data_IF_485280454194
#
_entry.id   IF_485280454194
#
_cell.length_a   1.000
_cell.length_b   1.000
_cell.length_c   1.000
_cell.angle_alpha   90.00
_cell.angle_beta   90.00
_cell.angle_gamma   90.00
#
_symmetry.space_group_name_H-M   'P 1'
#
loop_
_entity.id
_entity.type
_entity.pdbx_description
1 polymer ?
#
# COMPACT_ATOMS: atom_id res chain seq x y z
N UNK A 1 -22.51 1.80 -15.91
CA UNK A 1 -21.96 1.68 -17.14
C UNK A 1 -20.62 0.93 -16.95
N UNK A 2 -20.33 -0.18 -17.28
CA UNK A 2 -19.85 -1.48 -16.65
C UNK A 2 -18.52 -1.43 -18.29
N UNK A 3 -17.14 -1.60 -17.84
CA UNK A 3 -16.24 -2.05 -18.70
C UNK A 3 -15.26 -2.78 -17.94
N UNK A 4 -15.78 -3.48 -18.59
CA UNK A 4 -14.91 -5.04 -18.62
C UNK A 4 -14.21 -5.09 -19.97
N UNK A 5 -12.89 -5.80 -19.65
CA UNK A 5 -11.96 -6.57 -21.01
C UNK A 5 -11.01 -5.71 -21.47
N UNK A 6 -9.74 -5.57 -21.59
CA UNK A 6 -9.53 -6.33 -22.78
C UNK A 6 -8.09 -7.18 -22.20
N UNK A 7 -7.70 -8.25 -22.53
CA UNK A 7 -6.93 -9.46 -22.56
C UNK A 7 -6.98 -10.61 -23.38
N UNK A 8 -6.33 -9.99 -24.50
CA UNK A 8 -6.56 -11.51 -25.49
C UNK A 8 -5.46 -12.28 -25.94
N UNK A 9 -5.93 -13.13 -25.46
CA UNK A 9 -5.19 -14.55 -25.73
C UNK A 9 -3.45 -14.92 -26.61
N UNK A 10 -2.88 -15.23 -25.93
CA UNK A 10 -2.49 -16.79 -27.33
C UNK A 10 -1.84 -17.55 -26.35
N UNK A 11 -2.46 -19.53 -26.54
CA UNK A 11 -1.61 -20.57 -26.78
C UNK A 11 -0.99 -21.26 -25.36
N UNK A 12 -1.49 -22.32 -24.84
CA UNK A 12 -1.15 -23.35 -25.03
C UNK A 12 0.51 -23.90 -24.73
N UNK A 13 0.28 -24.61 -23.51
CA UNK A 13 1.36 -25.78 -23.03
C UNK A 13 0.80 -26.57 -22.00
N UNK A 14 0.66 -27.42 -22.61
CA UNK A 14 -0.12 -28.64 -21.22
C UNK A 14 0.31 -28.38 -19.61
N UNK A 15 -0.16 -29.54 -19.16
CA UNK A 15 -0.45 -29.54 -17.07
C UNK A 15 1.42 -30.38 -17.08
N UNK A 16 2.22 -28.80 -16.37
CA UNK A 16 3.67 -29.70 -15.13
C UNK A 16 2.33 -29.76 -13.96
N UNK A 17 1.96 -30.82 -13.88
CA UNK A 17 1.46 -31.10 -12.30
C UNK A 17 2.77 -31.17 -11.46
N UNK A 18 3.24 -29.98 -10.77
CA UNK A 18 4.10 -29.93 -9.66
C UNK A 18 3.59 -29.95 -8.78
N UNK A 19 3.83 -30.67 -7.88
CA UNK A 19 3.40 -31.63 -6.02
C UNK A 19 3.22 -29.92 -5.56
N UNK A 20 2.10 -29.61 -4.84
CA UNK A 20 1.55 -29.22 -3.97
C UNK A 20 1.89 -27.71 -3.44
N UNK A 21 2.06 -26.88 -3.89
CA UNK A 21 1.98 -25.53 -2.87
C UNK A 21 0.52 -24.92 -2.54
N UNK A 22 0.23 -25.51 -1.22
CA UNK A 22 -0.87 -25.34 -1.21
C UNK A 22 -0.43 -24.13 -0.54
N UNK A 23 -0.68 -22.56 -1.33
CA UNK A 23 -0.50 -21.19 -1.10
C UNK A 23 -2.10 -20.77 -0.06
N UNK A 24 -1.98 -20.29 0.55
CA UNK A 24 -3.32 -19.65 1.32
C UNK A 24 -3.96 -19.07 0.26
N UNK A 25 -4.68 -18.86 0.31
CA UNK A 25 -6.19 -18.47 -0.85
C UNK A 25 -6.33 -17.12 0.27
N UNK A 26 -6.25 -15.80 -0.38
CA UNK A 26 -6.18 -14.59 0.56
C UNK A 26 -7.45 -14.17 0.36
N UNK A 27 -8.13 -13.44 0.68
CA UNK A 27 -10.12 -12.83 0.57
C UNK A 27 -9.79 -11.86 1.19
N UNK A 28 -10.36 -10.15 0.24
CA UNK A 28 -10.48 -9.17 0.55
C UNK A 28 -11.84 -8.90 0.76
N UNK A 29 -12.32 -8.79 2.12
CA UNK A 29 -13.19 -8.01 2.64
C UNK A 29 -13.93 -6.84 2.67
N UNK A 30 -14.90 -6.24 1.98
CA UNK A 30 -15.04 -4.86 1.53
C UNK A 30 -13.99 -3.60 1.73
N UNK A 31 -12.94 -3.40 0.62
CA UNK A 31 -11.97 -2.89 0.66
C UNK A 31 -12.56 -1.49 0.27
N UNK A 32 -13.68 -1.28 -0.14
CA UNK A 32 -13.99 0.14 -0.68
C UNK A 32 -14.72 0.91 0.47
N UNK A 33 -15.15 0.00 1.92
CA UNK A 33 -15.79 1.05 2.83
C UNK A 33 -14.56 1.00 4.05
N UNK A 34 -13.39 0.69 3.83
CA UNK A 34 -11.94 1.47 4.40
C UNK A 34 -12.18 2.12 5.33
N UNK A 35 -12.20 3.38 5.03
CA UNK A 35 -12.43 4.80 5.52
C UNK A 35 -13.95 4.42 6.74
N UNK A 36 -14.90 4.03 6.81
CA UNK A 36 -15.89 4.22 7.94
C UNK A 36 -15.17 3.07 9.19
N UNK A 37 -14.35 2.03 8.66
CA UNK A 37 -14.36 1.11 9.78
C UNK A 37 -13.10 1.62 10.56
N UNK A 38 -13.59 2.37 11.89
CA UNK A 38 -12.16 2.98 12.32
C UNK A 38 -11.82 1.87 13.50
N UNK A 39 -12.73 0.49 13.95
CA UNK A 39 -12.21 0.14 14.96
C UNK A 39 -12.15 -1.27 14.74
N UNK A 40 -11.57 -1.76 16.07
CA UNK A 40 -11.52 -3.86 15.71
C UNK A 40 -12.87 -4.13 15.80
N UNK A 41 -13.96 -3.34 16.60
CA UNK A 41 -15.08 -3.90 17.01
C UNK A 41 -16.30 -4.00 15.38
N UNK A 42 -15.86 -3.18 14.52
CA UNK A 42 -16.36 -2.83 13.25
C UNK A 42 -15.66 -3.52 12.22
N UNK A 43 -14.56 -4.48 12.12
CA UNK A 43 -14.06 -5.47 11.90
C UNK A 43 -14.41 -7.05 11.61
N UNK A 44 -14.78 -6.75 13.31
CA UNK A 44 -15.48 -7.90 13.70
C UNK A 44 -16.85 -8.19 13.28
N UNK A 45 -17.42 -7.15 13.05
CA UNK A 45 -18.85 -6.88 12.82
C UNK A 45 -18.92 -7.81 11.32
N UNK A 46 -17.63 -7.03 10.21
CA UNK A 46 -17.71 -7.61 9.11
C UNK A 46 -17.25 -9.17 8.88
N UNK A 47 -16.73 -9.77 9.96
CA UNK A 47 -16.09 -11.26 9.77
C UNK A 47 -17.52 -11.98 10.12
N UNK A 48 -18.13 -11.28 10.94
CA UNK A 48 -19.39 -11.87 11.64
C UNK A 48 -20.67 -11.77 10.09
N UNK A 49 -20.93 -10.88 9.48
CA UNK A 49 -21.88 -10.73 8.61
C UNK A 49 -21.40 -11.65 7.47
N UNK A 50 -19.73 -12.12 7.13
CA UNK A 50 -19.61 -13.12 6.03
C UNK A 50 -19.68 -14.35 6.61
N UNK A 51 -19.77 -15.12 7.89
CA UNK A 51 -20.03 -16.22 8.63
C UNK A 51 -18.58 -17.05 8.34
N UNK A 52 -17.34 -15.86 8.60
CA UNK A 52 -16.12 -16.41 8.75
C UNK A 52 -15.39 -16.84 9.93
N UNK A 53 -16.48 -15.90 10.85
CA UNK A 53 -15.75 -15.91 12.15
C UNK A 53 -15.98 -17.00 13.28
N UNK A 54 -17.32 -17.99 12.79
CA UNK A 54 -17.42 -19.24 13.43
C UNK A 54 -16.55 -20.52 12.88
N UNK A 55 -15.86 -20.23 12.35
CA UNK A 55 -14.28 -21.65 11.74
C UNK A 55 -13.16 -20.59 11.95
N UNK A 56 -12.69 -19.43 12.38
CA UNK A 56 -11.99 -18.66 12.81
C UNK A 56 -11.09 -19.22 14.17
N UNK A 57 -9.56 -19.59 14.12
CA UNK A 57 -9.30 -19.66 15.12
C UNK A 57 -7.95 -18.94 15.56
N UNK A 58 -7.91 -17.96 15.10
CA UNK A 58 -7.22 -16.96 14.97
C UNK A 58 -7.41 -15.57 14.52
N UNK A 59 -7.35 -14.91 15.26
CA UNK A 59 -7.65 -13.28 14.09
C UNK A 59 -6.37 -12.39 14.65
N UNK A 60 -5.85 -12.37 13.83
CA UNK A 60 -4.39 -11.05 13.95
C UNK A 60 -4.47 -9.55 13.22
N UNK A 61 -3.86 -8.92 13.96
CA UNK A 61 -3.85 -7.49 13.71
C UNK A 61 -2.73 -7.29 13.00
N UNK A 62 -2.38 -7.10 11.86
CA UNK A 62 -1.03 -6.71 11.53
C UNK A 62 -0.26 -5.59 10.83
N UNK A 63 0.74 -4.90 11.04
CA UNK A 63 0.67 -3.21 10.93
C UNK A 63 2.00 -3.30 9.85
N UNK A 64 1.98 -3.10 8.61
CA UNK A 64 2.94 -2.45 7.75
C UNK A 64 3.45 -0.65 8.05
N UNK A 65 4.72 -0.55 7.72
CA UNK A 65 5.00 0.71 7.73
C UNK A 65 4.82 1.20 6.59
N UNK A 66 4.66 2.67 6.57
CA UNK A 66 4.47 3.45 4.95
C UNK A 66 5.16 4.33 5.24
N UNK A 67 6.57 4.72 4.86
CA UNK A 67 7.08 6.07 5.15
C UNK A 67 6.40 6.93 3.75
N UNK A 68 5.62 8.07 4.57
CA UNK A 68 5.18 9.19 3.57
C UNK A 68 6.30 10.32 3.03
N UNK A 69 6.11 11.15 2.34
CA UNK A 69 7.18 11.39 1.34
C UNK A 69 7.82 13.12 2.45
N UNK A 70 7.01 13.36 3.17
CA UNK A 70 7.17 14.01 4.67
C UNK A 70 8.26 12.94 6.01
N UNK A 71 8.73 12.29 5.34
CA UNK A 71 9.44 11.10 5.96
C UNK A 71 8.85 10.87 7.40
N UNK A 72 7.60 10.91 7.39
CA UNK A 72 6.73 10.46 8.43
C UNK A 72 6.66 8.86 8.29
N UNK A 73 6.55 7.89 9.45
CA UNK A 73 5.43 6.85 9.05
C UNK A 73 4.50 6.17 9.82
N UNK A 74 3.51 6.15 8.92
CA UNK A 74 2.07 5.61 9.18
C UNK A 74 1.88 4.21 9.56
N UNK A 75 0.98 3.46 9.93
CA UNK A 75 0.90 1.98 10.32
C UNK A 75 -0.28 1.90 8.80
N UNK A 76 0.07 0.90 8.16
CA UNK A 76 -0.94 0.27 7.49
C UNK A 76 -1.41 -0.89 8.26
N UNK A 77 -2.65 -1.01 8.47
CA UNK A 77 -3.66 -1.82 9.36
C UNK A 77 -4.40 -2.46 8.67
N UNK A 78 -4.05 -3.79 9.00
CA UNK A 78 -4.71 -4.86 8.34
C UNK A 78 -5.13 -5.78 9.49
N UNK A 79 -6.66 -6.57 8.92
CA UNK A 79 -6.57 -8.09 10.36
C UNK A 79 -7.20 -8.65 9.63
N UNK A 80 -6.17 -10.35 9.81
CA UNK A 80 -6.50 -10.98 9.54
C UNK A 80 -7.18 -12.44 9.82
N UNK A 81 -8.29 -12.95 9.46
CA UNK A 81 -8.81 -14.36 9.82
C UNK A 81 -8.10 -14.96 9.14
N UNK A 82 -7.99 -15.90 9.61
CA UNK A 82 -7.66 -17.44 9.16
C UNK A 82 -8.56 -18.64 9.10
N UNK A 83 -9.25 -18.38 8.21
CA UNK A 83 -10.28 -20.03 8.50
C UNK A 83 -9.29 -20.96 8.50
N UNK A 84 -8.82 -22.21 9.18
CA UNK A 84 -8.17 -23.32 9.05
C UNK A 84 -9.17 -24.53 8.11
N UNK A 85 -10.84 -24.30 8.23
CA UNK A 85 -11.60 -25.12 7.08
C UNK A 85 -11.40 -25.18 5.98
N UNK A 86 -11.34 -23.72 5.47
CA UNK A 86 -11.41 -23.22 3.88
C UNK A 86 -10.07 -22.76 3.55
N UNK A 87 -8.44 -23.42 4.02
CA UNK A 87 -7.73 -22.68 4.15
C UNK A 87 -7.20 -21.29 2.92
N UNK A 88 -8.24 -20.60 3.74
CA UNK A 88 -8.89 -19.38 3.33
C UNK A 88 -8.39 -18.09 4.38
N UNK A 89 -7.85 -17.58 3.91
CA UNK A 89 -7.16 -15.74 4.95
C UNK A 89 -7.88 -14.89 4.32
N UNK A 90 -8.80 -14.27 5.24
CA UNK A 90 -9.36 -13.04 5.14
C UNK A 90 -8.61 -11.68 5.52
N UNK A 91 -8.97 -11.03 5.00
CA UNK A 91 -7.82 -9.44 5.50
C UNK A 91 -9.61 -8.55 5.02
N UNK A 92 -9.26 -7.87 6.19
CA UNK A 92 -9.86 -6.36 6.16
C UNK A 92 -8.92 -5.33 6.51
N UNK A 93 -8.86 -4.14 6.25
CA UNK A 93 -8.16 -3.16 6.45
C UNK A 93 -8.85 -2.05 6.81
N UNK A 94 -8.14 -1.41 7.28
CA UNK A 94 -8.45 -0.15 8.77
C UNK A 94 -7.59 1.26 8.35
N UNK A 95 -8.02 2.56 8.37
CA UNK A 95 -7.42 4.04 7.74
C UNK A 95 -5.89 3.48 8.51
N UNK A 96 -5.10 4.28 7.36
CA UNK A 96 -3.25 4.39 7.82
C UNK A 96 -3.48 5.13 9.23
N UNK A 97 -2.75 4.69 9.77
CA UNK A 97 -3.01 5.68 11.17
C UNK A 97 -1.40 5.44 11.91
N UNK A 98 -1.23 6.49 12.71
CA UNK A 98 0.12 6.66 13.35
C UNK A 98 -0.11 6.37 14.64
N UNK A 99 -1.51 6.42 15.51
CA UNK A 99 -1.41 6.23 16.76
C UNK A 99 -3.15 5.70 17.12
N UNK A 100 -3.26 4.75 17.96
CA UNK A 100 -5.10 3.81 18.03
C UNK A 100 -5.16 4.60 19.67
N UNK A 101 -6.48 4.67 19.83
CA UNK A 101 -7.06 4.74 20.91
C UNK A 101 -7.26 3.39 21.51
N UNK A 102 -7.01 2.90 22.81
CA UNK A 102 -7.79 1.32 23.63
C UNK A 102 -8.00 2.01 25.05
N UNK A 103 -8.99 0.98 25.75
CA UNK A 103 -9.01 1.24 27.09
C UNK A 103 -8.29 -0.36 27.85
N UNK A 104 -7.36 -0.32 28.38
CA UNK A 104 -6.49 -1.10 29.18
C UNK A 104 -7.57 -2.15 30.02
N UNK A 105 -7.21 -3.44 29.94
CA UNK A 105 -8.16 -4.08 31.42
C UNK A 105 -8.26 -3.94 32.80
N UNK A 106 -9.07 -3.75 33.10
CA UNK A 106 -9.10 -2.65 34.42
C UNK A 106 -8.76 -1.17 34.51
N UNK A 107 -8.79 -0.78 33.64
CA UNK A 107 -8.43 0.68 33.53
C UNK A 107 -10.33 1.16 33.08
N UNK A 108 -10.41 2.43 33.50
CA UNK A 108 -12.02 3.24 32.53
C UNK A 108 -11.63 3.98 31.68
N UNK A 109 -10.07 4.55 31.67
CA UNK A 109 -9.37 5.53 30.51
C UNK A 109 -9.48 5.05 29.53
N UNK A 110 -10.19 5.72 28.20
CA UNK A 110 -9.23 5.81 26.67
C UNK A 110 -7.70 6.23 26.77
N UNK A 111 -6.78 5.73 26.84
CA UNK A 111 -5.49 5.91 26.58
C UNK A 111 -5.12 5.70 24.85
N UNK A 112 -4.06 6.67 24.72
CA UNK A 112 -3.30 6.90 22.69
C UNK A 112 -2.45 6.16 23.37
N UNK A 113 -2.20 5.05 22.04
CA UNK A 113 -0.68 4.22 21.98
C UNK A 113 -0.65 4.43 20.16
N UNK A 114 1.31 4.19 20.25
CA UNK A 114 1.66 4.00 18.71
C UNK A 114 0.78 2.67 18.14
N UNK A 115 0.69 2.75 16.91
CA UNK A 115 -0.06 2.24 16.10
C UNK A 115 0.98 1.03 16.14
N UNK A 116 1.95 1.20 16.21
CA UNK A 116 3.28 -0.28 15.70
C UNK A 116 2.82 -1.34 16.54
N UNK A 117 1.94 -0.88 18.06
CA UNK A 117 2.15 -1.97 19.33
C UNK A 117 1.22 -2.73 19.46
N UNK A 118 0.26 -2.67 17.82
CA UNK A 118 -0.95 -3.62 17.56
C UNK A 118 -0.22 -4.58 16.33
N UNK A 119 1.17 -4.48 16.01
CA UNK A 119 1.72 -5.77 14.90
C UNK A 119 1.86 -6.87 15.72
N UNK A 120 0.99 -7.76 15.25
CA UNK A 120 1.02 -9.23 15.70
C UNK A 120 0.27 -9.38 17.18
N UNK A 121 -0.85 -8.17 17.72
CA UNK A 121 -2.19 -8.82 18.60
C UNK A 121 -2.80 -9.55 18.29
N UNK A 122 -3.63 -10.16 19.03
CA UNK A 122 -4.47 -11.14 18.67
C UNK A 122 -5.85 -10.70 19.12
N UNK A 123 -7.18 -11.02 18.14
CA UNK A 123 -8.15 -10.67 18.54
C UNK A 123 -8.65 -11.54 19.35
N UNK A 124 -10.47 -11.69 20.21
CA UNK A 124 -11.15 -12.44 20.30
C UNK A 124 -12.52 -12.37 19.80
N UNK A 125 -13.19 -13.12 19.90
CA UNK A 125 -14.79 -13.13 19.40
C UNK A 125 -15.40 -11.92 20.04
N UNK A 126 -14.93 -11.52 21.42
CA UNK A 126 -15.82 -9.94 22.09
C UNK A 126 -14.62 -9.15 21.96
N UNK A 127 -14.45 -8.74 20.55
CA UNK A 127 -12.95 -7.77 20.35
C UNK A 127 -12.31 -7.09 21.62
N UNK A 128 -12.10 -7.71 22.22
CA UNK A 128 -11.15 -7.98 23.06
C UNK A 128 -9.57 -8.02 22.23
N UNK A 129 -8.65 -6.98 22.43
CA UNK A 129 -7.30 -7.43 21.84
C UNK A 129 -6.12 -7.85 22.79
N UNK A 130 -5.22 -9.02 22.42
CA UNK A 130 -4.14 -9.19 23.34
C UNK A 130 -3.16 -8.87 22.44
N UNK A 131 -2.01 -8.35 23.39
CA UNK A 131 -1.17 -7.59 22.57
C UNK A 131 0.46 -8.80 22.14
N UNK A 132 1.35 -8.75 21.69
CA UNK A 132 2.28 -9.48 21.68
C UNK A 132 2.90 -9.34 23.25
N UNK A 133 3.33 -8.29 23.91
CA UNK A 133 3.29 -8.15 25.57
C UNK A 133 2.61 -8.84 26.64
N UNK A 134 1.62 -9.28 25.93
CA UNK A 134 0.59 -9.92 26.96
C UNK A 134 -0.62 -8.87 27.57
N UNK A 135 -0.22 -7.58 26.61
CA UNK A 135 -1.41 -6.56 27.61
C UNK A 135 -2.40 -6.66 27.12
N UNK A 136 -3.86 -6.66 27.90
CA UNK A 136 -5.06 -6.23 26.88
C UNK A 136 -5.68 -5.13 27.12
N UNK A 137 -6.30 -5.15 25.94
CA UNK A 137 -7.40 -4.25 25.55
C UNK A 137 -8.72 -4.11 24.82
N UNK A 138 -9.36 -3.52 25.26
CA UNK A 138 -10.72 -3.01 24.72
C UNK A 138 -11.08 -1.79 23.85
N UNK A 139 -12.06 -2.32 23.33
CA UNK A 139 -12.68 -0.24 22.72
C UNK A 139 -11.78 0.03 21.68
N UNK A 140 -10.86 -1.19 20.94
CA UNK A 140 -10.01 -0.43 20.06
C UNK A 140 -9.87 0.19 19.16
N UNK A 141 -9.53 1.45 18.68
CA UNK A 141 -9.86 2.32 17.50
C UNK A 141 -8.87 3.18 17.21
N UNK A 142 -8.46 2.66 15.66
CA UNK A 142 -7.36 3.41 15.21
C UNK A 142 -7.78 5.13 14.94
N UNK A 143 -6.92 5.88 15.20
CA UNK A 143 -6.48 6.84 14.84
C UNK A 143 -6.22 7.50 13.23
N UNK A 144 -7.19 7.79 12.58
CA UNK A 144 -6.47 8.10 10.58
C UNK A 144 -5.85 9.37 10.60
N UNK A 145 -4.87 8.73 10.09
CA UNK A 145 -3.51 9.91 9.95
C UNK A 145 -4.20 10.99 8.97
N UNK A 146 -4.31 11.97 9.15
CA UNK A 146 -3.89 12.76 8.01
C UNK A 146 -2.68 12.78 7.22
N UNK A 147 -2.57 12.27 5.54
CA UNK A 147 -1.62 11.91 4.97
C UNK A 147 -1.37 12.86 4.29
N UNK A 148 0.04 13.86 4.36
CA UNK A 148 0.21 14.92 3.71
C UNK A 148 0.49 15.36 2.47
N UNK A 149 -0.36 15.90 1.96
CA UNK A 149 -0.56 15.95 0.38
C UNK A 149 -2.27 15.03 0.09
N UNK A 150 -3.16 15.71 0.08
CA UNK A 150 -4.28 14.93 -1.14
C UNK A 150 -2.99 14.27 -2.57
N UNK A 151 -2.65 13.53 -2.43
CA UNK A 151 -2.15 12.95 -3.68
C UNK A 151 -3.66 12.78 -4.57
N UNK A 152 -3.25 13.44 -5.97
CA UNK A 152 -4.47 13.67 -6.56
C UNK A 152 -4.42 11.72 -7.50
N UNK A 153 -5.15 11.63 -7.93
CA UNK A 153 -5.04 10.57 -9.03
C UNK A 153 -4.14 10.75 -10.30
N UNK A 154 -4.04 12.00 -10.52
CA UNK A 154 -2.85 12.60 -11.37
C UNK A 154 -1.35 12.26 -11.07
N UNK A 155 -1.73 12.74 -10.16
CA UNK A 155 -0.25 12.35 -9.31
C UNK A 155 0.30 10.62 -8.98
N UNK A 156 -1.00 10.03 -8.72
CA UNK A 156 -0.64 8.45 -8.78
C UNK A 156 -0.51 7.81 -10.10
N UNK A 157 -0.88 8.11 -11.14
CA UNK A 157 -0.66 8.10 -12.64
C UNK A 157 0.51 8.36 -13.24
N UNK A 158 0.90 9.28 -12.85
CA UNK A 158 2.37 9.80 -13.12
C UNK A 158 3.40 8.49 -12.39
N UNK A 159 2.83 8.51 -11.29
CA UNK A 159 4.13 7.84 -10.52
C UNK A 159 3.80 6.02 -10.48
N UNK A 160 3.29 5.57 -11.09
CA UNK A 160 3.02 4.12 -11.07
C UNK A 160 3.42 4.11 -12.56
N UNK A 161 3.14 5.16 -13.67
CA UNK A 161 3.99 4.81 -15.22
C UNK A 161 5.23 4.90 -14.98
N UNK A 162 5.46 6.05 -14.24
CA UNK A 162 7.05 6.35 -13.81
C UNK A 162 8.17 5.00 -13.28
N UNK A 163 7.06 4.51 -12.25
CA UNK A 163 8.20 3.12 -11.83
C UNK A 163 7.96 2.28 -12.43
N UNK A 164 7.13 1.68 -13.57
CA UNK A 164 6.74 1.18 -14.52
C UNK A 164 7.85 1.16 -15.85
N UNK A 165 8.01 2.25 -16.18
CA UNK A 165 9.06 2.89 -17.15
C UNK A 165 10.05 2.17 -16.32
N UNK A 166 10.56 2.84 -14.91
CA UNK A 166 12.12 2.01 -14.17
C UNK A 166 12.18 0.90 -14.29
N UNK A 167 10.90 -0.18 -14.45
CA UNK A 167 10.71 -1.67 -14.35
C UNK A 167 11.30 -1.44 -12.34
N UNK A 168 10.75 -0.79 -11.79
CA UNK A 168 11.49 -1.03 -10.45
C UNK A 168 9.79 -1.54 -9.67
N UNK A 169 8.77 -2.20 -10.23
CA UNK A 169 7.64 -2.71 -9.67
C UNK A 169 7.91 -3.35 -8.31
N UNK A 170 8.71 -4.23 -8.74
CA UNK A 170 8.90 -5.04 -7.32
C UNK A 170 9.48 -5.03 -6.06
N UNK A 171 10.12 -3.44 -6.37
CA UNK A 171 11.11 -3.03 -5.32
C UNK A 171 9.67 -2.10 -4.48
N UNK A 172 9.07 -1.57 -5.41
CA UNK A 172 8.14 0.03 -4.92
C UNK A 172 6.67 -0.77 -4.64
N UNK A 173 6.18 -2.00 -4.80
CA UNK A 173 5.68 -2.40 -4.44
C UNK A 173 5.09 -3.40 -3.22
N UNK A 174 6.78 -3.79 -2.72
CA UNK A 174 6.81 -4.44 -1.76
C UNK A 174 6.33 -4.80 -0.25
N UNK A 175 5.35 -5.14 -0.35
CA UNK A 175 4.34 -4.68 0.93
C UNK A 175 4.57 -6.38 1.78
N UNK A 176 4.65 -6.18 3.00
CA UNK A 176 4.90 -7.78 3.73
C UNK A 176 3.04 -8.08 3.56
N UNK A 177 2.37 -6.89 3.87
CA UNK A 177 0.69 -6.73 3.12
C UNK A 177 0.16 -7.41 2.00
N UNK A 178 -0.13 -8.71 1.31
CA UNK A 178 -0.54 -8.55 0.06
C UNK A 178 -1.66 -7.92 -0.61
N UNK A 179 -1.88 -7.05 -0.85
CA UNK A 179 -3.20 -6.25 -1.24
C UNK A 179 -3.94 -6.98 -2.11
N UNK A 180 -4.85 -6.60 -2.43
CA UNK A 180 -6.16 -7.27 -3.55
C UNK A 180 -5.63 -7.00 -4.92
N UNK A 181 -5.25 -5.27 -5.17
CA UNK A 181 -4.01 -5.03 -6.18
C UNK A 181 -3.12 -4.81 -5.84
N UNK A 182 -1.73 -5.03 -6.79
CA UNK A 182 -0.33 -4.43 -6.45
C UNK A 182 0.07 -2.84 -6.15
N UNK A 183 -1.24 -2.32 -7.12
CA UNK A 183 -1.03 -1.06 -7.44
C UNK A 183 -1.44 0.28 -5.75
N UNK A 184 -2.78 -0.70 -4.97
CA UNK A 184 -3.04 -0.06 -4.00
C UNK A 184 -1.87 0.21 -2.82
N UNK A 185 -0.72 -0.41 -2.40
CA UNK A 185 0.38 -0.13 -1.69
C UNK A 185 1.19 0.52 -2.55
N UNK A 186 1.62 1.93 -2.69
CA UNK A 186 3.25 1.90 -2.87
C UNK A 186 4.01 2.36 -1.79
N UNK A 187 5.35 1.47 -1.60
CA UNK A 187 6.19 1.59 -0.55
C UNK A 187 6.71 3.13 -1.04
N UNK A 188 6.41 4.36 -0.71
CA UNK A 188 6.96 5.75 -1.17
C UNK A 188 8.37 5.66 -0.18
N UNK A 189 8.65 4.82 0.47
CA UNK A 189 9.85 4.42 1.24
C UNK A 189 11.01 4.27 0.23
N UNK A 190 11.16 3.33 -1.09
CA UNK A 190 11.94 2.84 -2.10
C UNK A 190 12.30 3.94 -3.13
N UNK A 191 10.93 4.92 -3.27
CA UNK A 191 11.06 6.12 -4.11
C UNK A 191 12.05 6.33 -4.40
N UNK A 192 12.44 6.99 -2.98
CA UNK A 192 14.35 8.19 -3.19
C UNK A 192 15.35 7.15 -3.90
N UNK A 193 15.21 5.66 -3.55
CA UNK A 193 16.54 4.91 -4.13
C UNK A 193 16.38 4.66 -5.54
N UNK A 194 15.40 5.05 -6.31
CA UNK A 194 15.25 4.78 -7.68
C UNK A 194 16.23 5.72 -8.60
N UNK A 195 16.92 6.51 -7.52
CA UNK A 195 18.00 8.13 -8.09
C UNK A 195 18.86 6.89 -8.90
N UNK A 196 18.91 7.45 -10.36
CA UNK A 196 19.90 7.24 -10.99
C UNK A 196 19.64 6.19 -12.36
N UNK A 197 18.55 5.33 -11.60
CA UNK A 197 17.57 4.75 -12.77
C UNK A 197 16.06 5.97 -13.42
N UNK A 198 16.05 6.48 -13.09
CA UNK A 198 15.23 7.26 -13.42
C UNK A 198 15.33 8.26 -14.42
N UNK A 199 14.48 8.01 -15.72
CA UNK A 199 14.96 8.57 -17.16
C UNK A 199 15.40 10.36 -17.19
N UNK A 200 15.17 10.93 -18.07
CA UNK A 200 15.09 12.15 -17.91
C UNK A 200 13.16 12.55 -18.28
N UNK A 201 13.34 13.81 -17.46
CA UNK A 201 11.79 13.87 -17.76
C UNK A 201 10.76 14.34 -19.11
N UNK A 202 11.61 14.10 -20.23
CA UNK A 202 11.02 14.60 -21.40
C UNK A 202 11.12 12.82 -21.99
N UNK A 203 11.73 11.72 -21.68
CA UNK A 203 11.29 10.76 -21.72
C UNK A 203 10.28 9.89 -21.49
N UNK A 204 10.29 10.34 -20.02
CA UNK A 204 9.06 9.66 -18.82
C UNK A 204 7.62 10.30 -19.28
N UNK A 205 7.61 11.56 -20.08
CA UNK A 205 6.53 12.55 -20.67
C UNK A 205 6.09 11.53 -21.97
N UNK A 206 7.14 11.38 -22.61
CA UNK A 206 7.34 10.60 -23.84
C UNK A 206 6.11 9.42 -23.80
N UNK A 207 6.48 8.76 -22.62
CA UNK A 207 5.95 7.24 -22.40
C UNK A 207 4.74 7.78 -21.67
N UNK A 208 4.46 8.50 -20.89
CA UNK A 208 3.12 9.17 -20.20
C UNK A 208 2.28 9.31 -21.22
N UNK A 209 2.26 10.02 -22.73
CA UNK A 209 2.09 10.44 -23.10
C UNK A 209 1.19 9.26 -24.43
N UNK A 210 2.55 7.94 -24.90
CA UNK A 210 2.15 6.86 -25.17
C UNK A 210 0.88 5.84 -24.85
N UNK A 211 1.41 5.90 -23.14
CA UNK A 211 0.70 4.46 -22.23
C UNK A 211 -0.80 5.52 -21.94
N UNK A 212 -0.63 6.89 -21.79
CA UNK A 212 -2.05 7.29 -21.25
C UNK A 212 -2.20 8.36 -22.46
N UNK A 213 -3.34 8.29 -23.32
CA UNK A 213 -3.08 9.46 -24.50
C UNK A 213 -4.05 10.30 -23.28
N UNK A 214 -5.14 10.49 -22.69
CA UNK A 214 -5.94 11.41 -21.59
C UNK A 214 -5.05 12.13 -21.06
N UNK A 215 -3.62 12.13 -20.87
CA UNK A 215 -2.32 13.05 -20.13
C UNK A 215 -1.57 13.22 -21.23
N UNK A 216 -1.71 13.26 -22.65
CA UNK A 216 -1.29 14.23 -23.72
C UNK A 216 -0.44 15.65 -23.26
N UNK A 217 -1.04 16.23 -22.80
CA UNK A 217 -0.73 18.25 -22.28
C UNK A 217 -0.35 17.90 -21.12
N UNK A 218 -0.03 17.00 -20.64
CA UNK A 218 0.95 17.26 -19.46
C UNK A 218 2.18 17.64 -19.64
N UNK A 219 2.37 18.82 -18.65
CA UNK A 219 3.81 20.14 -18.70
C UNK A 219 4.86 18.94 -17.76
N UNK A 220 6.14 19.38 -18.30
CA UNK A 220 7.53 18.65 -17.43
C UNK A 220 7.71 19.14 -16.17
N UNK A 221 7.10 20.17 -16.15
CA UNK A 221 7.18 20.59 -14.80
C UNK A 221 5.88 19.94 -13.79
N UNK A 222 5.09 19.63 -13.82
CA UNK A 222 4.04 19.14 -13.29
C UNK A 222 4.71 17.60 -13.24
N UNK A 223 4.99 17.11 -13.73
CA UNK A 223 5.79 15.89 -13.60
C UNK A 223 7.31 15.34 -12.63
N UNK A 224 7.86 16.99 -13.04
CA UNK A 224 8.89 17.51 -11.94
C UNK A 224 8.44 17.49 -10.61
N UNK A 225 7.57 18.15 -10.37
CA UNK A 225 6.49 18.55 -9.23
C UNK A 225 5.95 17.27 -8.31
N UNK A 226 5.36 16.25 -8.90
CA UNK A 226 5.23 14.96 -8.56
C UNK A 226 6.35 14.42 -8.14
N UNK A 227 7.04 14.10 -9.33
CA UNK A 227 8.22 13.25 -8.89
C UNK A 227 9.13 14.00 -7.47
N UNK A 228 9.41 15.18 -7.29
CA UNK A 228 9.85 15.44 -6.37
C UNK A 228 9.19 15.75 -5.10
N UNK A 229 7.78 15.76 -5.04
CA UNK A 229 6.81 15.24 -4.34
C UNK A 229 6.99 13.63 -3.49
N UNK A 230 7.28 12.99 -4.15
CA UNK A 230 7.22 11.76 -3.57
C UNK A 230 9.18 11.29 -3.60
N UNK A 231 10.02 12.24 -3.40
CA UNK A 231 11.18 12.19 -3.07
C UNK A 231 12.34 11.56 -4.30
N UNK A 232 11.59 11.30 -5.55
CA UNK A 232 12.10 10.96 -6.67
C UNK A 232 13.62 12.23 -7.19
N UNK A 233 14.31 12.12 -7.21
CA UNK A 233 14.96 12.57 -8.09
C UNK A 233 15.65 12.73 -9.61
N UNK A 234 14.83 13.24 -10.44
CA UNK A 234 15.16 13.94 -11.88
C UNK A 234 16.63 14.10 -12.08
N UNK A 235 17.14 13.56 -12.82
CA UNK A 235 18.55 14.08 -13.24
C UNK A 235 19.05 15.01 -13.87
N UNK A 236 19.57 16.37 -14.47
CA UNK A 236 19.82 17.29 -14.72
C UNK A 236 20.48 16.88 -15.50
N UNK A 237 20.07 17.42 -17.21
CA UNK A 237 20.63 17.62 -18.25
C UNK A 237 22.47 18.53 -17.62
N UNK A 238 23.09 17.52 -17.88
CA UNK A 238 24.90 18.52 -17.38
C UNK A 238 24.96 19.25 -18.59
N UNK A 239 24.65 20.93 -18.15
CA UNK A 239 25.22 21.58 -19.55
C UNK A 239 26.56 21.44 -19.30
N UNK A 240 26.73 21.19 -21.00
CA UNK A 240 28.51 20.89 -21.41
C UNK A 240 28.94 22.33 -21.17
N UNK A 241 29.15 22.47 -20.64
CA UNK A 241 30.31 24.16 -20.87
C UNK A 241 30.95 23.45 -22.10
N UNK A 242 30.70 24.26 -22.88
CA UNK A 242 31.28 24.65 -24.83
C UNK A 242 32.44 24.69 -24.45
N UNK A 243 33.53 23.81 -24.23
CA UNK A 243 35.00 23.86 -24.26
C UNK A 243 35.15 24.76 -26.10
N UNK A 244 35.01 25.90 -25.33
CA UNK A 244 35.45 27.10 -26.80
C UNK A 244 36.73 26.20 -28.00
N UNK A 245 36.40 26.07 -28.77
CA UNK A 245 37.75 26.13 -29.61
C UNK A 245 38.41 27.32 -30.05
N UNK A 246 39.13 27.04 -29.52
CA UNK A 246 40.41 27.65 -29.89
C UNK A 246 41.37 27.52 -30.82
N UNK A 247 40.55 27.70 -31.78
CA UNK A 247 42.17 28.12 -33.05
C UNK A 247 43.05 29.34 -32.68
N UNK A 248 44.06 28.75 -32.81
CA UNK A 248 45.04 29.21 -32.99
C UNK A 248 45.85 29.23 -34.05
N UNK A 249 45.83 30.25 -34.79
CA UNK A 249 46.90 30.42 -36.05
C UNK A 249 48.45 29.94 -35.78
#
# INVERSE_FOLDING_TARGET
MNVKRLCLTLASRGPISILGDNMPRYEWLQPDERKNRRSIADTIDVLHAHAVFDGVRTVKIRIGGLRLPSQDVVGLVAVFAENAAAETTFIITLPSARQFRAQCHGRQKLEKFDIFRLDGATVDGNCNVELVDGTRLRAVEVIPALLPNKVTDLDWRILHLTIAMTNAERECYAYPIRFAQPGDALDCSTLPDLKGRVPLLKEIKAYIEEREPALKNLSEQTIADVLCKFGIRIPRPRRTRGLGSASAV
#
